data_IF_587836921858
#
_entry.id   IF_587836921858
#
_cell.length_a   1.000
_cell.length_b   1.000
_cell.length_c   1.000
_cell.angle_alpha   90.00
_cell.angle_beta   90.00
_cell.angle_gamma   90.00
#
_symmetry.space_group_name_H-M   'P 1'
#
loop_
_entity.id
_entity.type
_entity.pdbx_description
1 polymer ?
#
# COMPACT_ATOMS: atom_id res chain seq x y z
N UNK A 1 10.65 22.51 -11.61
CA UNK A 1 10.67 21.27 -12.27
C UNK A 1 10.84 20.04 -12.47
N UNK A 2 11.80 19.28 -11.03
CA UNK A 2 12.11 18.01 -10.39
C UNK A 2 10.50 17.58 -9.91
N UNK A 3 9.08 18.25 -9.22
CA UNK A 3 8.19 18.27 -8.92
C UNK A 3 7.35 18.09 -10.02
N UNK A 4 7.42 18.02 -10.86
CA UNK A 4 6.43 17.73 -12.13
C UNK A 4 6.46 16.46 -13.02
N UNK A 5 7.53 15.84 -12.91
CA UNK A 5 8.07 15.33 -13.80
C UNK A 5 7.78 13.32 -12.81
N UNK A 6 7.29 13.28 -11.61
CA UNK A 6 6.72 12.17 -11.16
C UNK A 6 5.44 11.57 -11.12
N UNK A 7 4.66 12.89 -11.54
CA UNK A 7 3.01 12.71 -11.70
C UNK A 7 2.49 11.76 -13.31
N UNK A 8 3.41 12.44 -14.03
CA UNK A 8 3.63 12.07 -15.67
C UNK A 8 3.86 10.54 -15.13
N UNK A 9 5.26 10.24 -14.88
CA UNK A 9 5.76 8.51 -14.50
C UNK A 9 4.70 8.15 -14.01
N UNK A 10 3.85 8.59 -12.67
CA UNK A 10 2.76 8.18 -11.95
C UNK A 10 1.63 7.06 -13.15
N UNK A 11 1.38 8.33 -13.48
CA UNK A 11 0.01 8.00 -14.53
C UNK A 11 0.41 6.82 -15.79
N UNK A 12 1.80 6.92 -16.23
CA UNK A 12 1.90 5.58 -16.94
C UNK A 12 1.88 4.58 -16.10
N UNK A 13 2.50 5.07 -14.72
CA UNK A 13 3.07 3.59 -14.28
C UNK A 13 1.59 2.98 -14.10
N UNK A 14 0.29 3.53 -13.78
CA UNK A 14 -0.38 3.19 -13.46
C UNK A 14 -1.71 2.96 -14.57
N UNK A 15 -1.01 3.10 -15.52
CA UNK A 15 -2.29 2.46 -17.19
C UNK A 15 -1.69 1.04 -16.96
N UNK A 16 -0.54 0.09 -16.06
CA UNK A 16 -0.07 -1.11 -16.17
C UNK A 16 -1.33 -2.25 -15.00
N UNK A 17 -1.49 -1.25 -14.29
CA UNK A 17 -2.40 -2.12 -13.37
C UNK A 17 -3.48 -3.00 -13.99
N UNK A 18 -4.50 -2.58 -14.94
CA UNK A 18 -5.39 -2.83 -15.01
C UNK A 18 -4.99 -4.50 -15.63
N UNK A 19 -3.84 -4.88 -16.09
CA UNK A 19 -3.42 -6.13 -16.40
C UNK A 19 -3.06 -6.79 -15.50
N UNK A 20 -2.13 -6.15 -14.40
CA UNK A 20 -1.57 -6.47 -13.34
C UNK A 20 -2.73 -7.43 -12.49
N UNK A 21 -3.67 -6.42 -12.21
CA UNK A 21 -4.87 -7.19 -11.65
C UNK A 21 -5.85 -8.28 -12.17
N UNK A 22 -6.09 -8.09 -13.45
CA UNK A 22 -6.95 -9.30 -14.91
C UNK A 22 -6.06 -10.48 -14.61
N UNK A 23 -4.36 -10.72 -14.21
CA UNK A 23 -3.83 -11.92 -14.47
C UNK A 23 -3.71 -12.28 -13.05
N UNK A 24 -3.67 -11.54 -11.98
CA UNK A 24 -4.24 -11.99 -10.38
C UNK A 24 -5.64 -12.56 -10.11
N UNK A 25 -6.45 -12.34 -11.11
CA UNK A 25 -7.93 -12.66 -11.08
C UNK A 25 -7.77 -14.57 -11.58
N UNK A 26 -6.79 -14.48 -12.87
CA UNK A 26 -7.06 -15.28 -13.90
C UNK A 26 -6.59 -16.44 -13.59
N UNK A 27 -4.92 -16.21 -13.36
CA UNK A 27 -3.95 -17.46 -12.86
C UNK A 27 -3.46 -17.23 -11.21
N UNK A 28 -3.70 -18.31 -10.54
CA UNK A 28 -3.25 -17.78 -8.92
C UNK A 28 -1.45 -18.38 -8.75
N UNK A 29 -1.09 -19.16 -10.04
CA UNK A 29 0.33 -19.40 -10.09
C UNK A 29 1.24 -18.05 -11.18
N UNK A 30 0.61 -17.12 -11.30
CA UNK A 30 1.47 -16.19 -11.45
C UNK A 30 2.35 -15.81 -10.79
N UNK A 31 3.46 -15.43 -10.79
CA UNK A 31 4.88 -14.81 -9.97
C UNK A 31 4.55 -13.07 -9.83
N UNK A 32 4.07 -12.47 -8.73
CA UNK A 32 3.86 -11.54 -8.44
C UNK A 32 4.31 -11.44 -7.04
N UNK A 33 4.65 -9.79 -6.83
CA UNK A 33 5.00 -9.40 -5.75
C UNK A 33 3.81 -8.39 -5.37
N UNK A 34 3.51 -7.93 -3.73
CA UNK A 34 2.33 -6.71 -3.40
C UNK A 34 3.10 -6.52 -2.37
N UNK A 35 3.88 -5.20 -2.38
CA UNK A 35 4.41 -4.56 -1.23
C UNK A 35 2.76 -3.41 -0.50
N UNK A 36 3.21 -4.50 0.54
CA UNK A 36 2.00 -3.73 1.81
C UNK A 36 2.92 -2.39 2.64
N UNK A 37 2.36 -1.44 1.82
CA UNK A 37 2.40 0.24 3.03
C UNK A 37 1.50 0.18 3.74
N UNK A 38 1.49 -0.09 5.19
CA UNK A 38 0.47 0.86 5.47
C UNK A 38 0.47 2.09 6.25
N UNK A 39 0.99 3.04 5.69
CA UNK A 39 1.23 4.49 5.67
C UNK A 39 0.17 5.59 6.01
N UNK A 40 0.14 6.15 7.10
CA UNK A 40 -0.70 6.72 6.75
C UNK A 40 -0.09 8.41 6.44
N UNK A 41 -0.13 8.69 5.37
CA UNK A 41 0.37 9.97 4.71
C UNK A 41 -0.79 11.20 4.99
N UNK A 42 -1.58 11.39 5.89
CA UNK A 42 -2.50 12.39 6.55
C UNK A 42 -2.06 14.06 6.84
N UNK A 43 -2.62 14.48 6.30
CA UNK A 43 -2.25 16.23 7.24
C UNK A 43 -2.35 16.12 8.37
N UNK A 44 -1.60 16.69 9.09
CA UNK A 44 -1.49 16.99 10.86
C UNK A 44 -2.68 17.25 11.55
N UNK A 45 -3.54 17.96 10.82
CA UNK A 45 -4.90 18.11 11.26
C UNK A 45 -5.61 17.30 11.48
N UNK A 46 -5.16 16.35 10.17
CA UNK A 46 -6.47 15.28 10.24
C UNK A 46 -5.61 13.68 11.33
N UNK A 47 -4.57 14.17 11.17
CA UNK A 47 -3.83 13.38 12.08
C UNK A 47 -4.22 13.47 13.65
N UNK A 48 -4.33 14.93 14.15
CA UNK A 48 -4.87 15.01 15.59
C UNK A 48 -5.48 14.53 15.77
N UNK A 49 -6.92 14.02 14.74
CA UNK A 49 -8.08 13.61 15.17
C UNK A 49 -7.79 11.78 15.31
N UNK A 50 -6.75 11.48 15.31
CA UNK A 50 -6.42 9.79 14.98
C UNK A 50 -5.82 9.40 16.19
N UNK A 51 -6.35 9.19 17.24
CA UNK A 51 -5.29 8.36 18.58
C UNK A 51 -5.25 7.13 18.24
N UNK A 52 -4.01 6.95 18.57
CA UNK A 52 -3.42 5.82 18.32
C UNK A 52 -2.65 5.32 16.64
N UNK A 53 -2.88 6.04 16.02
CA UNK A 53 -1.95 5.98 14.76
C UNK A 53 -0.91 4.96 14.50
N UNK A 54 0.08 5.14 15.73
CA UNK A 54 1.08 4.29 15.72
C UNK A 54 0.63 2.75 15.09
N UNK A 55 -0.11 2.45 16.06
CA UNK A 55 -0.79 0.86 15.90
C UNK A 55 -1.23 0.95 14.63
N UNK A 56 -1.92 1.70 13.74
CA UNK A 56 -2.10 1.13 12.64
C UNK A 56 -1.63 0.42 11.79
N UNK A 57 -0.41 0.55 11.11
CA UNK A 57 0.15 -0.45 10.86
C UNK A 57 0.30 -2.32 10.64
N UNK A 58 -0.63 -2.68 11.90
CA UNK A 58 -0.87 -3.51 12.05
C UNK A 58 -2.03 -4.37 11.09
N UNK A 59 -3.11 -2.66 10.51
CA UNK A 59 -4.00 -2.62 9.88
C UNK A 59 -4.06 -3.95 9.12
N UNK A 60 -2.83 -3.64 8.05
CA UNK A 60 -3.01 -4.53 6.92
C UNK A 60 -2.28 -5.25 6.68
N UNK A 61 -2.01 -6.51 7.80
CA UNK A 61 -1.54 -7.58 8.32
C UNK A 61 -2.44 -8.72 7.57
N UNK A 62 -3.74 -7.93 7.67
CA UNK A 62 -5.03 -8.96 6.87
C UNK A 62 -4.52 -9.05 5.43
N UNK A 63 -3.67 -8.42 4.85
CA UNK A 63 -3.37 -8.89 3.27
C UNK A 63 -2.25 -9.66 3.43
N UNK A 64 -1.56 -10.25 4.64
CA UNK A 64 -1.13 -11.62 4.79
C UNK A 64 -2.05 -12.74 4.06
N UNK A 65 -2.89 -12.97 4.02
CA UNK A 65 -4.03 -13.76 3.20
C UNK A 65 -3.62 -14.07 1.35
N UNK A 66 -2.77 -13.14 1.09
CA UNK A 66 -2.49 -13.36 -0.50
C UNK A 66 -1.13 -14.00 -0.26
N UNK A 67 -0.73 -14.62 0.96
CA UNK A 67 -0.11 -16.03 0.70
C UNK A 67 -0.36 -17.33 0.22
N UNK A 68 -1.82 -17.09 0.36
CA UNK A 68 -2.80 -18.32 -0.10
C UNK A 68 -2.21 -18.25 -1.55
N UNK A 69 -2.05 -17.53 -2.21
CA UNK A 69 -1.85 -17.61 -3.54
C UNK A 69 -0.10 -18.09 -3.89
N UNK A 70 -0.03 -19.34 -4.48
CA UNK A 70 1.57 -20.08 -4.58
C UNK A 70 2.31 -19.43 -4.90
N UNK A 71 2.49 -18.51 -5.80
CA UNK A 71 3.52 -17.80 -6.04
C UNK A 71 3.21 -16.16 -6.19
N UNK A 72 2.63 -15.52 -5.47
CA UNK A 72 2.91 -14.26 -4.75
C UNK A 72 3.08 -14.17 -3.12
N UNK A 73 4.39 -13.38 -3.28
CA UNK A 73 5.22 -12.68 -2.20
C UNK A 73 4.72 -11.28 -1.74
N UNK A 74 4.88 -11.30 -0.63
CA UNK A 74 4.76 -10.26 -0.05
C UNK A 74 5.58 -9.13 0.77
N UNK A 75 5.88 -8.51 0.22
CA UNK A 75 6.68 -7.25 1.20
C UNK A 75 6.06 -6.64 1.98
N UNK A 76 6.15 -6.99 3.53
CA UNK A 76 5.45 -5.81 4.51
C UNK A 76 6.23 -4.78 4.79
N UNK A 77 6.18 -3.68 4.76
CA UNK A 77 6.50 -2.60 5.36
C UNK A 77 5.98 -1.99 6.73
N UNK A 78 6.76 -1.60 7.65
CA UNK A 78 6.48 -0.86 8.91
C UNK A 78 7.43 -0.05 9.44
N UNK A 79 7.13 0.91 10.41
CA UNK A 79 8.28 1.75 11.24
C UNK A 79 9.21 0.83 12.36
N UNK A 80 8.32 -0.16 12.87
CA UNK A 80 8.34 -0.70 13.63
C UNK A 80 8.69 -2.04 13.40
N UNK A 81 9.36 -3.22 14.16
CA UNK A 81 9.42 -4.67 13.99
C UNK A 81 8.00 -5.02 14.96
N UNK A 82 7.23 -5.53 13.80
CA UNK A 82 5.83 -6.06 14.22
C UNK A 82 6.17 -7.70 14.90
N UNK A 83 5.85 -8.04 16.17
CA UNK A 83 6.62 -9.18 16.60
C UNK A 83 6.13 -10.63 16.05
N UNK A 84 6.89 -11.37 16.21
CA UNK A 84 7.04 -12.57 15.52
C UNK A 84 5.80 -13.38 15.80
N UNK A 85 5.03 -13.50 17.09
CA UNK A 85 3.75 -13.80 17.49
C UNK A 85 2.78 -13.25 16.79
N UNK A 86 2.64 -12.42 16.57
CA UNK A 86 1.88 -11.36 15.90
C UNK A 86 1.32 -12.34 14.28
N UNK A 87 3.01 -12.09 13.78
CA UNK A 87 2.69 -12.44 12.34
C UNK A 87 2.83 -13.80 12.11
N UNK A 88 2.95 -14.80 13.65
CA UNK A 88 2.67 -16.24 13.28
C UNK A 88 1.25 -16.42 13.56
N UNK A 89 0.28 -15.95 14.16
CA UNK A 89 -1.35 -15.61 14.37
C UNK A 89 -1.59 -15.07 13.09
N UNK A 90 -1.14 -14.54 12.45
CA UNK A 90 -1.50 -14.36 10.69
C UNK A 90 -1.73 -15.33 10.08
N UNK A 91 -0.41 -15.60 10.05
CA UNK A 91 -0.04 -16.83 8.94
C UNK A 91 -0.75 -18.38 9.49
N UNK A 92 -1.00 -18.72 10.64
CA UNK A 92 -2.27 -19.57 10.63
C UNK A 92 -3.63 -19.79 9.71
N UNK A 93 -3.55 -18.89 9.34
CA UNK A 93 -5.39 -18.17 9.38
C UNK A 93 -5.18 -18.64 7.49
N UNK A 94 -3.92 -19.42 7.02
CA UNK A 94 -3.54 -19.36 5.54
C UNK A 94 -3.91 -21.48 5.25
N UNK A 95 -5.05 -21.31 4.67
CA UNK A 95 -5.61 -23.10 4.56
C UNK A 95 -4.35 -23.54 3.60
N UNK A 96 -4.07 -24.57 3.85
CA UNK A 96 -3.31 -25.56 2.61
C UNK A 96 -1.93 -24.88 2.67
N UNK A 97 -1.29 -24.07 3.43
CA UNK A 97 -0.09 -23.30 3.06
C UNK A 97 0.73 -23.46 4.55
N UNK A 98 2.02 -24.41 4.61
CA UNK A 98 2.52 -24.63 5.97
C UNK A 98 3.37 -23.50 6.41
N UNK A 99 3.64 -23.11 7.34
CA UNK A 99 4.50 -22.21 8.02
C UNK A 99 5.87 -21.62 7.45
N UNK A 100 6.66 -22.21 6.72
CA UNK A 100 8.00 -22.42 5.87
C UNK A 100 7.42 -21.50 4.64
N UNK A 101 7.02 -22.59 4.08
CA UNK A 101 6.86 -21.85 2.49
C UNK A 101 5.79 -20.62 2.33
N UNK A 102 5.01 -20.09 3.59
CA UNK A 102 4.57 -18.63 3.95
C UNK A 102 5.55 -18.18 4.04
N UNK A 103 6.69 -18.19 5.40
CA UNK A 103 8.09 -17.41 5.54
C UNK A 103 8.73 -17.10 4.08
N UNK A 104 9.12 -18.26 3.26
CA UNK A 104 9.99 -18.04 2.11
C UNK A 104 9.35 -16.87 1.57
N UNK A 105 8.02 -16.40 1.08
CA UNK A 105 7.40 -15.85 0.42
C UNK A 105 7.12 -14.81 0.93
N UNK A 106 7.39 -14.02 2.40
CA UNK A 106 6.88 -13.17 3.25
C UNK A 106 8.31 -12.39 3.73
N UNK A 107 8.29 -11.08 3.42
CA UNK A 107 9.43 -10.13 3.37
C UNK A 107 9.03 -8.81 4.47
N UNK A 108 9.68 -9.25 5.36
CA UNK A 108 9.23 -8.21 6.59
C UNK A 108 10.18 -7.13 6.53
N UNK A 109 9.79 -5.84 6.46
CA UNK A 109 10.88 -4.77 5.98
C UNK A 109 10.22 -3.33 6.87
N UNK A 110 10.91 -3.59 7.98
CA UNK A 110 11.19 -2.86 9.34
C UNK A 110 12.06 -1.93 9.49
N UNK A 111 11.42 -0.13 9.86
CA UNK A 111 12.67 0.84 9.32
C UNK A 111 13.63 0.67 10.46
N UNK A 112 12.54 0.73 12.17
CA UNK A 112 12.96 0.88 13.44
C UNK A 112 12.99 2.15 13.74
N UNK A 113 12.07 3.12 12.76
CA UNK A 113 11.98 4.46 13.12
C UNK A 113 10.84 5.00 14.02
N UNK A 114 10.89 5.83 15.07
CA UNK A 114 9.64 6.07 15.68
C UNK A 114 9.45 7.16 15.70
N UNK A 115 9.73 8.21 14.47
CA UNK A 115 9.25 9.60 14.53
C UNK A 115 7.91 9.67 13.88
N UNK A 116 7.19 10.64 14.26
CA UNK A 116 5.79 11.12 13.89
C UNK A 116 5.89 11.88 12.60
N UNK A 117 6.65 10.88 11.71
CA UNK A 117 6.51 11.03 9.89
C UNK A 117 6.05 10.01 9.25
N UNK A 118 4.97 10.37 8.14
CA UNK A 118 4.31 8.89 7.63
C UNK A 118 5.63 8.21 7.17
N UNK A 119 5.44 6.93 7.31
CA UNK A 119 5.79 5.68 6.73
C UNK A 119 6.69 5.59 5.14
N UNK A 120 6.02 6.33 4.71
CA UNK A 120 6.45 6.67 2.95
C UNK A 120 7.40 7.47 2.76
N UNK A 121 7.45 8.74 3.77
CA UNK A 121 8.12 9.36 3.69
C UNK A 121 9.46 9.28 4.14
N UNK A 122 9.47 8.33 5.49
CA UNK A 122 10.97 7.89 6.11
C UNK A 122 11.61 7.26 5.00
N UNK A 123 10.74 6.21 4.14
CA UNK A 123 11.42 5.21 3.11
C UNK A 123 12.23 6.07 2.05
N UNK A 124 11.49 7.30 1.26
CA UNK A 124 11.60 8.36 0.63
C UNK A 124 12.78 9.12 1.15
N UNK A 125 12.84 9.31 1.82
CA UNK A 125 14.05 9.77 2.41
C UNK A 125 15.91 8.76 2.43
N UNK A 126 15.24 7.42 2.45
CA UNK A 126 16.23 6.19 2.95
C UNK A 126 16.53 5.76 1.66
N UNK A 127 17.71 5.81 0.65
CA UNK A 127 17.65 5.65 -0.70
C UNK A 127 17.93 3.77 -0.66
N UNK A 128 18.74 3.62 0.28
CA UNK A 128 19.08 2.12 0.70
C UNK A 128 18.12 0.92 1.07
N UNK A 129 16.77 1.70 1.63
CA UNK A 129 15.39 1.46 1.89
C UNK A 129 14.96 0.61 0.39
N UNK A 130 14.68 1.87 -0.30
CA UNK A 130 13.99 1.63 -1.80
C UNK A 130 14.63 0.35 -2.52
N UNK A 131 16.23 0.16 -2.23
CA UNK A 131 16.77 -0.54 -3.42
C UNK A 131 16.58 -2.18 -2.43
N UNK A 132 16.63 -2.25 -1.56
CA UNK A 132 15.93 -3.11 -0.49
C UNK A 132 14.75 -3.56 -0.99
N UNK A 133 13.53 -2.73 -1.04
CA UNK A 133 12.38 -3.22 -1.50
C UNK A 133 11.88 -3.76 -2.83
N UNK A 134 13.29 -2.43 -3.61
CA UNK A 134 13.21 -3.66 -5.51
C UNK A 134 13.83 -4.63 -5.34
N UNK A 135 14.85 -4.98 -4.16
CA UNK A 135 15.20 -6.50 -4.54
C UNK A 135 14.58 -7.53 -4.15
N UNK A 136 13.60 -7.26 -2.97
CA UNK A 136 12.31 -8.24 -2.86
C UNK A 136 11.36 -8.00 -3.75
N UNK A 137 10.88 -7.23 -4.91
CA UNK A 137 10.55 -7.31 -6.20
C UNK A 137 10.54 -8.05 -6.88
N UNK A 138 9.44 -9.54 -6.97
CA UNK A 138 9.45 -10.67 -8.36
C UNK A 138 9.07 -9.93 -9.12
N UNK A 139 8.97 -10.07 -10.47
CA UNK A 139 8.40 -9.90 -11.59
C UNK A 139 7.68 -8.52 -11.96
N UNK A 140 8.20 -7.76 -11.70
CA UNK A 140 7.83 -5.96 -11.94
C UNK A 140 6.27 -5.38 -12.04
N UNK A 141 5.99 -6.31 -13.71
CA UNK A 141 5.18 -6.36 -14.51
C UNK A 141 3.92 -6.55 -14.02
N UNK A 142 3.88 -7.41 -13.13
CA UNK A 142 2.46 -7.56 -12.32
C UNK A 142 2.21 -7.50 -10.77
N UNK A 143 3.49 -6.77 -10.52
CA UNK A 143 3.79 -6.33 -9.10
C UNK A 143 2.97 -4.89 -8.69
N UNK A 144 2.36 -4.64 -7.82
CA UNK A 144 1.52 -3.80 -7.46
C UNK A 144 1.72 -3.27 -5.33
N UNK A 145 1.92 -2.06 -5.12
CA UNK A 145 1.99 -1.50 -4.09
C UNK A 145 0.20 -1.48 -3.53
N UNK A 146 -0.31 -2.48 -2.31
CA UNK A 146 -1.43 -2.31 -1.53
C UNK A 146 -0.90 -1.07 -0.75
N UNK A 147 -1.91 0.23 -0.42
CA UNK A 147 -1.89 1.27 0.65
C UNK A 147 -2.77 1.61 1.42
N UNK A 148 -2.52 2.06 2.15
CA UNK A 148 -3.50 2.17 3.37
C UNK A 148 -4.53 3.80 3.20
N UNK A 149 -3.75 4.76 2.32
CA UNK A 149 -3.91 6.06 2.07
C UNK A 149 -2.93 6.49 0.94
N UNK A 150 -3.59 7.01 -0.02
CA UNK A 150 -2.74 7.10 -1.56
C UNK A 150 -2.66 8.47 -1.47
N UNK A 151 -1.17 9.38 -1.44
CA UNK A 151 -1.05 10.46 -1.44
C UNK A 151 -0.10 10.37 -2.52
N UNK A 152 0.37 11.82 -2.72
CA UNK A 152 1.45 12.08 -3.79
C UNK A 152 2.46 11.34 -3.44
N UNK A 153 3.05 11.27 -1.68
CA UNK A 153 4.31 10.39 -1.14
C UNK A 153 4.49 8.66 -1.73
N UNK A 154 2.95 8.49 -2.09
CA UNK A 154 2.91 7.26 -2.14
C UNK A 154 3.38 6.84 -3.54
N UNK A 155 2.34 8.11 -4.70
CA UNK A 155 3.21 8.21 -5.80
C UNK A 155 4.27 8.34 -5.95
N UNK A 156 4.84 8.82 -5.36
CA UNK A 156 6.45 9.52 -5.32
C UNK A 156 7.67 7.68 -5.25
N UNK A 157 6.66 7.25 -4.15
CA UNK A 157 7.40 5.86 -4.05
C UNK A 157 7.19 4.83 -4.99
N UNK A 158 6.06 4.88 -5.53
CA UNK A 158 5.78 3.81 -6.82
C UNK A 158 6.22 4.17 -7.79
N UNK A 159 6.81 5.28 -8.26
CA UNK A 159 7.12 5.37 -9.30
C UNK A 159 8.96 5.05 -8.94
N UNK A 160 9.39 5.52 -8.19
CA UNK A 160 10.64 4.95 -7.48
C UNK A 160 10.97 3.52 -7.31
N UNK A 161 9.85 2.65 -7.01
CA UNK A 161 9.73 1.29 -7.29
C UNK A 161 9.51 0.02 -8.73
N UNK A 162 8.70 1.49 -9.40
CA UNK A 162 8.34 0.60 -10.93
C UNK A 162 7.35 0.04 -10.87
N UNK A 163 6.21 -0.44 -9.79
CA UNK A 163 5.32 -0.74 -9.57
C UNK A 163 3.74 0.46 -9.06
N UNK A 164 2.64 -0.14 -9.61
CA UNK A 164 1.49 0.25 -10.04
C UNK A 164 0.90 0.87 -8.14
N UNK A 165 -0.06 1.65 -8.10
CA UNK A 165 -0.47 1.46 -6.56
C UNK A 165 -2.41 0.42 -6.75
N UNK A 166 -2.30 -0.32 -5.80
CA UNK A 166 -4.35 -0.80 -5.76
C UNK A 166 -4.70 0.11 -5.18
N UNK A 167 -5.36 0.93 -5.48
CA UNK A 167 -5.68 1.95 -4.88
C UNK A 167 -6.64 3.10 -5.98
N UNK A 168 -7.55 4.12 -5.13
CA UNK A 168 -8.32 5.47 -5.77
C UNK A 168 -7.06 6.28 -5.90
N UNK A 169 -7.23 6.77 -7.66
CA UNK A 169 -6.56 7.38 -7.69
C UNK A 169 -6.63 9.34 -6.78
N UNK A 170 -5.43 9.58 -5.96
CA UNK A 170 -5.04 10.45 -5.27
C UNK A 170 -6.29 12.42 -5.89
N UNK A 171 -6.09 12.35 -6.92
CA UNK A 171 -6.88 13.23 -7.09
C UNK A 171 -8.46 13.21 -7.33
N UNK A 172 -8.38 11.64 -6.73
CA UNK A 172 -10.55 11.44 -6.17
C UNK A 172 -10.28 11.97 -5.07
N UNK A 173 -9.42 11.99 -4.13
CA UNK A 173 -9.27 12.24 -2.56
C UNK A 173 -10.75 13.42 -2.08
N UNK A 174 -10.80 13.92 -2.60
CA UNK A 174 -12.11 15.60 -2.26
C UNK A 174 -13.57 14.67 -2.56
N UNK A 175 -13.72 13.56 -2.99
CA UNK A 175 -14.74 13.26 -3.39
C UNK A 175 -15.04 12.24 -2.60
N UNK A 176 -14.18 11.86 -1.73
CA UNK A 176 -14.33 10.49 -0.57
C UNK A 176 -14.47 11.32 0.94
N UNK A 177 -13.98 12.64 0.70
CA UNK A 177 -14.83 13.50 1.95
C UNK A 177 -16.25 13.61 2.63
N UNK A 178 -16.62 14.27 2.91
CA UNK A 178 -17.99 14.48 3.42
C UNK A 178 -18.40 15.95 2.81
N UNK A 179 -17.80 16.74 2.49
CA UNK A 179 -17.75 18.02 1.45
C UNK A 179 -17.75 18.03 -0.10
N UNK A 180 -16.92 16.85 -0.40
CA UNK A 180 -17.02 16.63 -1.89
C UNK A 180 -18.11 15.63 -2.06
N UNK A 181 -18.36 15.11 -1.18
CA UNK A 181 -19.95 13.82 -1.47
C UNK A 181 -21.06 14.43 -1.35
N UNK A 182 -21.23 15.66 -0.48
CA UNK A 182 -22.77 16.39 -0.26
C UNK A 182 -22.30 17.53 -1.74
N UNK A 183 -21.27 17.81 -2.53
CA UNK A 183 -21.46 18.81 -3.85
C UNK A 183 -21.05 17.72 -4.74
N UNK A 184 -20.86 16.88 -4.80
CA UNK A 184 -21.78 15.84 -5.87
C UNK A 184 -22.94 15.63 -6.07
N UNK A 185 -23.57 15.26 -4.55
CA UNK A 185 -25.17 14.88 -4.51
C UNK A 185 -26.03 15.86 -5.03
N UNK A 186 -25.29 16.84 -4.78
CA UNK A 186 -26.13 18.64 -5.10
C UNK A 186 -25.94 18.52 -6.56
N UNK A 187 -25.20 18.76 -6.85
CA UNK A 187 -25.27 18.67 -8.42
C UNK A 187 -25.76 17.46 -9.48
N UNK A 188 -25.60 16.23 -8.83
CA UNK A 188 -26.70 15.57 -9.38
C UNK A 188 -28.00 15.64 -9.28
N UNK A 189 -28.67 16.26 -8.12
CA UNK A 189 -29.90 16.21 -7.78
C UNK A 189 -30.55 14.76 -6.92
N UNK A 190 -29.30 14.42 -6.34
CA UNK A 190 -29.55 13.27 -5.45
C UNK A 190 -29.89 14.02 -3.84
N UNK A 191 -30.81 13.19 -3.19
CA UNK A 191 -31.11 13.49 -2.27
C UNK A 191 -29.79 13.47 -0.60
N UNK A 192 -29.62 14.12 0.16
CA UNK A 192 -28.61 13.63 0.92
C UNK A 192 -29.62 14.74 2.12
N UNK A 193 -29.01 14.52 3.53
CA UNK A 193 -29.33 15.72 4.84
C UNK A 193 -28.79 16.61 4.36
N UNK A 194 -29.45 17.97 5.58
CA UNK A 194 -29.04 19.46 5.30
C UNK A 194 -27.28 19.45 6.09
N UNK A 195 -26.78 20.35 5.63
CA UNK A 195 -25.83 20.63 6.55
C UNK A 195 -24.53 20.65 5.40
#
# INVERSE_FOLDING_TARGET
MAEANWQIDFESLQKRLPAAWQSVCSDPNCERTVVVLPSISLSPLELANVQGSVHYEERLLSFLTLLEMPKTHVVYLSALRIPDDVISYYLQFLPGVTFSHAQERLHLISLMDRSDVPLTQKILERPAVIERIKRAIKNPSLSYMEVYYNTELEHELAVKLGIPIFGSAANLHYWSGKSGSRDIFKKLDIAHPKG
#
